data_IF_449492091496
#
_entry.id   IF_449492091496
#
_cell.length_a   1.000
_cell.length_b   1.000
_cell.length_c   1.000
_cell.angle_alpha   90.00
_cell.angle_beta   90.00
_cell.angle_gamma   90.00
#
_symmetry.space_group_name_H-M   'P 1'
#
loop_
_entity.id
_entity.type
_entity.pdbx_description
1 polymer ?
#
# COMPACT_ATOMS: atom_id res chain seq x y z
N UNK A 1 7.53 -4.97 -2.80
CA UNK A 1 8.26 -5.18 -4.13
C UNK A 1 7.07 -5.88 -4.69
N UNK A 2 5.80 -5.52 -4.48
CA UNK A 2 4.57 -5.87 -5.69
C UNK A 2 4.43 -4.63 -6.19
N UNK A 3 3.90 -3.80 -6.13
CA UNK A 3 3.10 -2.89 -6.01
C UNK A 3 4.00 -2.33 -7.48
N UNK A 4 5.12 -2.10 -7.58
CA UNK A 4 6.04 -1.92 -8.68
C UNK A 4 6.00 -2.97 -10.13
N UNK A 5 5.72 -4.26 -9.60
CA UNK A 5 6.10 -5.26 -10.37
C UNK A 5 4.22 -5.49 -11.03
N UNK A 6 3.23 -5.10 -10.22
CA UNK A 6 1.90 -5.11 -11.52
C UNK A 6 1.79 -3.61 -11.82
N UNK A 7 2.40 -2.64 -11.40
CA UNK A 7 1.99 -1.43 -12.67
C UNK A 7 2.49 -1.73 -14.15
N UNK A 8 3.46 -2.80 -14.06
CA UNK A 8 4.46 -3.32 -15.45
C UNK A 8 3.20 -4.46 -15.94
N UNK A 9 2.41 -5.26 -15.42
CA UNK A 9 1.50 -5.69 -15.96
C UNK A 9 0.18 -5.25 -16.13
N UNK A 10 0.07 -4.04 -17.03
CA UNK A 10 -1.38 -3.71 -17.66
C UNK A 10 -1.08 -4.62 -19.09
N UNK A 11 0.72 -5.45 -19.75
CA UNK A 11 0.25 -6.29 -20.42
C UNK A 11 -0.02 -7.73 -20.06
N UNK A 12 -0.88 -8.24 -21.16
CA UNK A 12 -1.53 -9.38 -20.85
C UNK A 12 -0.64 -10.96 -21.34
N UNK A 13 0.49 -11.06 -20.37
CA UNK A 13 0.92 -12.59 -20.63
C UNK A 13 1.79 -13.21 -19.29
N UNK A 14 1.45 -14.31 -19.29
CA UNK A 14 1.65 -15.09 -18.47
C UNK A 14 3.32 -15.29 -18.02
N UNK A 15 3.68 -14.86 -16.86
CA UNK A 15 5.17 -14.85 -16.60
C UNK A 15 5.81 -15.93 -16.88
N UNK A 16 6.34 -16.51 -17.91
CA UNK A 16 7.03 -17.34 -18.53
C UNK A 16 8.53 -16.94 -18.79
N UNK A 17 9.29 -17.47 -17.79
CA UNK A 17 10.68 -16.69 -18.07
C UNK A 17 11.30 -16.46 -19.05
N UNK A 18 10.62 -17.29 -20.33
CA UNK A 18 11.69 -17.77 -21.60
C UNK A 18 11.20 -16.61 -22.44
N UNK A 19 9.85 -15.68 -22.09
CA UNK A 19 9.51 -14.90 -23.00
C UNK A 19 10.24 -13.33 -22.96
N UNK A 20 10.69 -13.15 -21.50
CA UNK A 20 11.76 -11.96 -20.90
C UNK A 20 12.54 -12.14 -21.62
N UNK A 21 13.55 -13.05 -21.65
CA UNK A 21 14.63 -13.47 -22.90
C UNK A 21 14.89 -12.79 -23.95
N UNK A 22 14.12 -12.58 -24.51
CA UNK A 22 13.74 -11.60 -25.86
C UNK A 22 14.31 -10.23 -25.55
N UNK A 23 14.94 -9.55 -26.79
CA UNK A 23 15.99 -8.17 -26.04
C UNK A 23 14.53 -7.28 -26.61
N UNK A 24 13.77 -7.58 -27.50
CA UNK A 24 12.39 -6.84 -27.59
C UNK A 24 11.41 -6.55 -26.72
N UNK A 25 11.75 -7.13 -25.74
CA UNK A 25 10.36 -7.62 -24.46
C UNK A 25 11.08 -6.77 -23.26
N UNK A 26 12.50 -6.83 -23.27
CA UNK A 26 13.41 -6.62 -21.94
C UNK A 26 13.41 -5.23 -22.38
N UNK A 27 13.97 -4.65 -23.94
CA UNK A 27 13.50 -2.89 -24.31
C UNK A 27 12.55 -2.69 -23.40
N UNK A 28 10.96 -2.90 -24.10
CA UNK A 28 10.18 -2.22 -23.62
C UNK A 28 9.64 -2.20 -22.57
N UNK A 29 9.89 -3.10 -22.11
CA UNK A 29 9.74 -3.28 -19.96
C UNK A 29 10.17 -1.60 -19.68
N UNK A 30 11.45 -2.12 -19.79
CA UNK A 30 12.87 -0.97 -19.07
C UNK A 30 12.24 0.35 -19.81
N UNK A 31 11.87 0.49 -21.20
CA UNK A 31 11.41 1.78 -21.57
C UNK A 31 9.83 2.23 -21.24
N UNK A 32 9.35 1.53 -20.47
CA UNK A 32 7.97 1.58 -19.50
C UNK A 32 7.94 2.14 -18.41
N UNK A 33 9.04 1.15 -17.80
CA UNK A 33 9.74 1.53 -16.13
C UNK A 33 10.06 2.71 -16.20
N UNK A 34 11.30 3.29 -17.19
CA UNK A 34 11.51 4.37 -17.38
C UNK A 34 11.00 5.52 -17.25
N UNK A 35 9.99 5.32 -18.28
CA UNK A 35 9.41 6.64 -18.79
C UNK A 35 7.87 6.76 -17.50
N UNK A 36 7.69 5.73 -17.16
CA UNK A 36 6.16 6.48 -16.16
C UNK A 36 6.15 5.27 -14.26
N UNK A 37 6.46 4.18 -14.99
CA UNK A 37 6.45 3.18 -14.10
C UNK A 37 7.31 4.04 -12.98
N UNK A 38 8.62 4.36 -12.28
CA UNK A 38 9.36 4.93 -11.70
C UNK A 38 8.30 6.23 -10.83
N UNK A 39 8.25 6.92 -11.65
CA UNK A 39 7.20 8.02 -11.15
C UNK A 39 6.05 7.89 -10.05
N UNK A 40 5.33 6.93 -10.48
CA UNK A 40 4.23 6.19 -10.23
C UNK A 40 4.42 4.96 -8.60
N UNK A 41 6.09 4.46 -8.74
CA UNK A 41 6.21 3.67 -7.69
C UNK A 41 6.78 4.61 -6.78
N UNK A 42 7.31 5.39 -6.80
CA UNK A 42 7.61 7.06 -5.47
C UNK A 42 6.60 7.42 -5.29
N UNK A 43 5.59 7.85 -5.96
CA UNK A 43 4.31 8.00 -4.98
C UNK A 43 3.43 7.67 -4.51
N UNK A 44 3.37 6.17 -5.20
CA UNK A 44 2.67 4.99 -3.72
C UNK A 44 3.67 4.97 -2.66
N UNK A 45 4.88 4.34 -2.77
CA UNK A 45 5.78 4.14 -2.17
C UNK A 45 5.86 5.36 -0.78
N UNK A 46 5.89 6.67 -1.19
CA UNK A 46 5.75 8.04 -0.12
C UNK A 46 4.21 7.66 0.69
N UNK A 47 3.16 7.53 -0.47
CA UNK A 47 1.75 7.41 0.41
C UNK A 47 1.74 7.13 1.11
N UNK A 48 2.51 5.29 0.89
CA UNK A 48 2.50 4.18 1.96
C UNK A 48 3.30 4.60 3.02
N UNK A 49 4.08 5.55 3.34
CA UNK A 49 5.51 5.57 4.39
C UNK A 49 4.73 6.83 4.62
N UNK A 50 4.09 7.51 4.47
CA UNK A 50 3.34 8.89 5.04
C UNK A 50 2.30 8.40 6.30
N UNK A 51 1.38 6.82 5.30
CA UNK A 51 0.77 6.18 6.26
C UNK A 51 1.14 5.97 7.17
N UNK A 52 2.16 5.31 7.55
CA UNK A 52 2.64 4.26 8.04
C UNK A 52 3.78 5.01 9.53
N UNK A 53 3.88 6.31 9.02
CA UNK A 53 4.33 7.21 9.88
C UNK A 53 3.63 7.88 10.62
N UNK A 54 2.70 8.26 10.05
CA UNK A 54 1.46 8.99 10.89
C UNK A 54 1.06 8.01 12.06
N UNK A 55 0.97 6.79 11.54
CA UNK A 55 0.33 5.57 12.60
C UNK A 55 1.76 5.42 13.44
N UNK A 56 2.54 5.28 13.15
CA UNK A 56 4.14 5.43 14.11
C UNK A 56 3.94 6.23 14.98
N UNK A 57 3.61 6.94 14.78
CA UNK A 57 3.69 8.49 15.62
C UNK A 57 2.62 8.38 16.57
N UNK A 58 1.44 7.95 16.33
CA UNK A 58 0.06 7.79 17.26
C UNK A 58 0.82 6.16 18.17
N UNK A 59 0.91 5.96 17.86
CA UNK A 59 1.39 4.35 18.77
C UNK A 59 2.19 4.02 19.35
N UNK A 60 3.61 5.32 18.92
CA UNK A 60 5.09 5.48 19.97
C UNK A 60 4.86 6.70 21.05
N UNK A 61 4.10 7.62 20.70
CA UNK A 61 3.98 8.75 21.72
C UNK A 61 3.05 8.93 22.63
N UNK A 62 2.97 8.67 23.97
CA UNK A 62 2.14 8.75 24.88
C UNK A 62 1.23 10.11 25.19
N UNK A 63 0.13 9.56 25.80
CA UNK A 63 -0.87 10.52 25.69
C UNK A 63 -0.27 11.75 26.25
N UNK A 64 0.34 11.75 27.29
CA UNK A 64 0.45 13.03 28.01
C UNK A 64 1.76 14.10 27.04
N UNK A 65 2.43 13.54 25.96
CA UNK A 65 3.18 14.60 25.41
C UNK A 65 2.34 14.96 24.03
N UNK A 66 1.26 14.13 23.67
CA UNK A 66 0.67 14.61 22.25
C UNK A 66 -1.03 15.13 22.85
N UNK A 67 -1.21 16.49 22.34
CA UNK A 67 -3.05 16.98 22.87
C UNK A 67 -3.26 15.72 22.14
N UNK A 68 -4.90 15.48 22.64
CA UNK A 68 -5.92 14.95 22.04
C UNK A 68 -6.02 15.35 20.18
N UNK A 69 -6.30 16.46 20.46
CA UNK A 69 -6.97 16.90 18.69
C UNK A 69 -5.55 16.65 18.18
N UNK A 70 -4.17 16.91 18.11
CA UNK A 70 -3.24 16.20 16.89
C UNK A 70 -3.32 15.19 16.85
N UNK A 71 -3.31 14.23 18.00
CA UNK A 71 -3.83 12.55 17.50
C UNK A 71 -4.76 11.99 17.00
N UNK A 72 -5.88 12.96 17.09
CA UNK A 72 -7.18 13.03 16.53
C UNK A 72 -6.99 12.97 14.97
N UNK A 73 -5.94 14.16 14.58
CA UNK A 73 -5.72 14.58 13.23
C UNK A 73 -5.13 13.50 12.30
N UNK A 74 -3.91 12.72 13.04
CA UNK A 74 -3.51 11.91 12.70
C UNK A 74 -3.87 10.42 12.42
N UNK A 75 -4.80 9.93 13.36
CA UNK A 75 -5.48 8.88 13.36
C UNK A 75 -6.43 9.31 11.78
N UNK A 76 -7.54 10.19 11.72
CA UNK A 76 -8.08 10.45 10.72
C UNK A 76 -7.27 10.50 9.40
N UNK A 77 -6.12 11.11 9.12
CA UNK A 77 -5.03 11.11 8.28
C UNK A 77 -5.00 9.13 7.67
N UNK A 78 -4.46 8.82 8.69
CA UNK A 78 -4.50 7.28 8.72
C UNK A 78 -5.26 6.85 8.11
N UNK A 79 -6.71 6.74 8.51
CA UNK A 79 -7.75 6.43 8.25
C UNK A 79 -7.79 6.60 6.39
N UNK A 80 -7.62 7.63 6.18
CA UNK A 80 -7.79 8.58 5.12
C UNK A 80 -7.43 7.96 3.89
N UNK A 81 -5.95 7.54 3.99
CA UNK A 81 -4.47 6.88 3.58
C UNK A 81 -4.73 5.41 3.43
N UNK A 82 -5.26 4.66 4.39
CA UNK A 82 -5.41 3.20 4.74
C UNK A 82 -6.59 3.27 3.27
N UNK A 83 -7.23 4.18 3.26
CA UNK A 83 -8.66 3.42 2.11
C UNK A 83 -8.65 3.88 0.71
N UNK A 84 -7.09 4.88 0.47
CA UNK A 84 -6.53 5.34 -0.72
C UNK A 84 -5.68 3.59 -1.06
N UNK A 85 -5.40 3.18 0.03
CA UNK A 85 -4.30 2.00 -0.54
C UNK A 85 -5.67 0.56 -0.46
N UNK A 86 -6.62 0.44 0.08
CA UNK A 86 -7.50 -0.36 0.31
C UNK A 86 -8.11 -0.62 -1.44
N UNK A 87 -8.02 0.96 -1.83
CA UNK A 87 -9.12 1.05 -3.28
C UNK A 87 -7.86 0.10 -4.29
N UNK A 88 -6.56 0.57 -4.23
CA UNK A 88 -5.26 -0.15 -4.79
C UNK A 88 -5.43 -2.03 -5.01
N UNK A 89 -5.64 -2.44 -3.33
CA UNK A 89 -5.98 -3.56 -2.92
C UNK A 89 -7.00 -3.90 -3.97
N UNK A 90 -8.07 -3.71 -3.82
CA UNK A 90 -9.70 -3.95 -4.10
C UNK A 90 -9.63 -4.24 -5.94
N UNK A 91 -8.97 -3.03 -6.90
CA UNK A 91 -8.98 -3.10 -8.13
C UNK A 91 -7.81 -4.36 -8.54
N UNK A 92 -7.03 -4.63 -7.67
CA UNK A 92 -5.83 -5.93 -8.11
C UNK A 92 -6.78 -7.49 -7.47
N UNK A 93 -7.69 -7.04 -6.35
CA UNK A 93 -8.53 -8.54 -6.63
C UNK A 93 -9.39 -8.64 -7.62
N UNK A 94 -10.06 -7.55 -7.91
CA UNK A 94 -11.11 -7.41 -9.43
C UNK A 94 -10.19 -8.11 -10.40
N UNK A 95 -9.16 -7.55 -10.95
CA UNK A 95 -8.24 -7.62 -12.37
C UNK A 95 -7.92 -9.09 -12.03
N UNK A 96 -7.51 -10.17 -11.10
CA UNK A 96 -7.04 -11.15 -11.14
C UNK A 96 -6.98 -11.94 -9.55
N UNK A 97 -8.67 -12.52 -9.85
CA UNK A 97 -8.96 -12.84 -8.06
C UNK A 97 -8.45 -13.83 -7.95
N UNK A 98 -8.01 -14.95 -8.45
CA UNK A 98 -7.48 -16.27 -8.16
C UNK A 98 -5.98 -15.97 -8.15
N UNK A 99 -5.46 -15.33 -8.82
CA UNK A 99 -3.75 -15.32 -8.62
C UNK A 99 -3.53 -14.37 -7.17
N UNK A 100 -4.55 -13.24 -7.15
CA UNK A 100 -4.77 -12.77 -5.83
C UNK A 100 -4.79 -13.26 -4.28
N UNK A 101 -5.56 -14.29 -4.23
CA UNK A 101 -5.78 -15.25 -3.62
C UNK A 101 -4.80 -16.32 -2.87
N UNK A 102 -4.30 -16.44 -4.12
CA UNK A 102 -2.75 -17.79 -4.18
C UNK A 102 -1.81 -17.17 -3.32
N UNK A 103 -1.60 -15.84 -3.70
CA UNK A 103 -0.41 -14.74 -3.54
C UNK A 103 -0.32 -14.54 -1.57
N UNK A 104 0.22 -15.32 -1.40
CA UNK A 104 0.64 -14.78 0.34
C UNK A 104 1.03 -13.17 0.76
N UNK A 105 1.79 -12.65 -0.66
CA UNK A 105 2.36 -11.17 -0.24
C UNK A 105 1.13 -10.18 -0.64
N UNK A 106 0.03 -10.92 -0.92
CA UNK A 106 -1.38 -9.74 -1.20
C UNK A 106 -2.13 -9.81 0.28
N UNK A 107 -1.90 -11.11 1.07
CA UNK A 107 -2.25 -10.87 2.18
C UNK A 107 -1.46 -9.85 3.27
N UNK A 108 -0.59 -10.23 2.84
CA UNK A 108 0.92 -9.65 4.19
C UNK A 108 0.54 -8.36 3.82
N UNK A 109 0.08 -7.70 2.45
CA UNK A 109 0.00 -6.12 1.80
C UNK A 109 -1.16 -5.47 2.77
N UNK A 110 -2.23 -6.40 2.08
CA UNK A 110 -4.08 -6.27 3.11
C UNK A 110 -4.35 -6.09 4.54
N UNK A 111 -3.51 -7.10 5.00
CA UNK A 111 -3.30 -7.51 6.64
C UNK A 111 -2.00 -5.71 6.94
N UNK A 112 -1.53 -5.11 6.54
CA UNK A 112 -0.72 -4.41 6.56
C UNK A 112 -1.29 -2.40 6.49
N UNK A 113 -2.20 -3.13 5.73
CA UNK A 113 -3.10 -2.03 5.57
C UNK A 113 -4.60 -2.05 6.62
N UNK A 114 -5.06 -2.98 6.90
CA UNK A 114 -6.27 -3.14 7.76
C UNK A 114 -5.64 -2.75 9.32
N UNK A 115 -4.69 -3.29 9.48
CA UNK A 115 -4.21 -3.45 10.87
C UNK A 115 -4.30 -2.06 11.41
N UNK A 116 -3.39 -0.66 10.55
CA UNK A 116 -3.65 0.48 11.51
C UNK A 116 -4.99 1.22 10.81
N UNK A 117 -5.87 0.89 9.97
CA UNK A 117 -7.22 1.70 9.86
C UNK A 117 -8.01 0.91 11.21
N UNK A 118 -8.56 -0.23 11.13
CA UNK A 118 -8.76 -0.68 12.03
C UNK A 118 -8.50 0.11 13.63
N UNK A 119 -7.20 -0.34 13.53
CA UNK A 119 -6.68 0.22 15.01
C UNK A 119 -6.69 1.61 15.42
N UNK A 120 -6.93 2.38 14.02
CA UNK A 120 -7.44 3.90 14.43
C UNK A 120 -8.93 4.18 14.92
N UNK A 121 -9.63 3.22 13.98
CA UNK A 121 -11.52 3.46 14.01
C UNK A 121 -11.66 3.36 15.70
N UNK A 122 -11.26 2.05 16.00
CA UNK A 122 -11.13 1.75 17.29
C UNK A 122 -10.96 2.66 18.38
N UNK A 123 -10.12 3.26 18.22
CA UNK A 123 -8.76 4.62 19.32
C UNK A 123 -9.88 6.11 18.92
N UNK A 124 -10.67 6.14 17.86
CA UNK A 124 -11.17 7.40 17.78
C UNK A 124 -12.43 6.69 18.60
N UNK A 125 -13.27 5.87 18.52
CA UNK A 125 -14.66 5.27 19.14
C UNK A 125 -14.30 5.28 20.78
N UNK A 126 -13.75 4.88 20.96
CA UNK A 126 -13.06 4.43 22.60
C UNK A 126 -12.48 5.70 23.08
N UNK A 127 -11.99 6.70 22.17
CA UNK A 127 -11.42 8.62 23.00
C UNK A 127 -10.35 7.41 23.54
N UNK A 128 -9.77 6.56 23.69
CA UNK A 128 -8.52 6.18 24.37
C UNK A 128 -7.58 4.90 23.42
N UNK A 129 -6.55 5.77 22.87
CA UNK A 129 -5.27 4.76 22.74
C UNK A 129 -4.82 3.93 23.57
N UNK A 130 -3.75 2.62 23.02
CA UNK A 130 -3.46 1.52 23.88
C UNK A 130 -2.57 2.13 24.90
N UNK A 131 -2.88 1.45 26.10
CA UNK A 131 -1.97 0.89 27.15
C UNK A 131 -0.34 0.89 26.81
#
# INVERSE_FOLDING_TARGET
MNYFMYLIILLPYYYTSDYYKWWNIKALINFKWNAYGRLYYFIIWTIYSIFMCCFLIVTTIPEHEISWNNRLILLIVTIFFGFIHFIFEFRQFIHRPKVYIASPWNWFDLAAILFPTITSLIWIHNKAPPI
#
